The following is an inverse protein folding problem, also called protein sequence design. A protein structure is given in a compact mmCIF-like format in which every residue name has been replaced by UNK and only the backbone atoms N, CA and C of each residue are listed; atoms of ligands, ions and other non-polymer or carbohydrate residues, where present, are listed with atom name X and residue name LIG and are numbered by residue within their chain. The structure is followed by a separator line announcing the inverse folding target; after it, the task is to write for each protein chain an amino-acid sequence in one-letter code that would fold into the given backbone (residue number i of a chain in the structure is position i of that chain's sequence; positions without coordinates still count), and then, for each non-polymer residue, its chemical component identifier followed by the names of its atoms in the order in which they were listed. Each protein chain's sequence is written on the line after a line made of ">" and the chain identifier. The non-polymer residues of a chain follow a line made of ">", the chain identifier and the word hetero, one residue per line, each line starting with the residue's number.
data_IF_617483729172
#
_entry.id   IF_617483729172
#
_cell.length_a   1.000
_cell.length_b   1.000
_cell.length_c   1.000
_cell.angle_alpha   90.00
_cell.angle_beta   90.00
_cell.angle_gamma   90.00
#
_symmetry.space_group_name_H-M   'P 1'
#
loop_
_entity.id
_entity.type
_entity.pdbx_description
1 polymer ?
#
# COMPACT_ATOMS: atom_id res chain seq x y z
N UNK A 1 0.83 -6.75 -0.23
CA UNK A 1 1.72 -5.72 -1.12
C UNK A 1 2.76 -6.68 -1.63
N UNK A 2 3.66 -6.54 -1.09
CA UNK A 2 4.64 -7.04 -1.95
C UNK A 2 5.46 -8.31 -2.25
N UNK A 3 4.44 -9.22 -1.39
CA UNK A 3 4.46 -10.28 -1.81
C UNK A 3 3.24 -11.11 -3.06
N UNK A 4 2.54 -10.51 -3.31
CA UNK A 4 1.46 -9.97 -4.06
C UNK A 4 1.77 -9.60 -5.31
N UNK A 5 2.80 -8.87 -5.46
CA UNK A 5 2.81 -8.20 -6.84
C UNK A 5 4.17 -8.02 -6.86
N UNK A 6 5.01 -7.81 -6.62
CA UNK A 6 7.00 -8.05 -6.02
C UNK A 6 7.41 -6.33 -5.56
N UNK A 7 6.77 -5.50 -5.68
CA UNK A 7 7.19 -4.32 -5.20
C UNK A 7 6.71 -3.54 -3.80
N UNK A 8 7.03 -2.71 -3.34
CA UNK A 8 6.81 -1.94 -2.10
C UNK A 8 5.37 -0.95 -1.93
N UNK A 9 4.74 -1.09 -1.73
CA UNK A 9 3.37 0.08 -1.35
C UNK A 9 3.88 1.29 -1.22
N UNK A 10 4.83 1.81 -0.89
CA UNK A 10 5.31 3.22 -0.74
C UNK A 10 7.22 3.12 -1.47
N UNK A 11 7.25 4.20 -2.08
CA UNK A 11 8.77 4.03 -3.01
C UNK A 11 9.05 5.80 -3.28
N UNK A 12 9.95 6.22 -2.99
CA UNK A 12 10.48 7.23 -3.43
C UNK A 12 12.26 7.26 -3.06
N UNK A 13 12.89 7.71 -4.56
CA UNK A 13 14.26 8.16 -4.08
C UNK A 13 14.66 9.36 -2.98
N UNK A 14 13.40 10.24 -2.69
CA UNK A 14 13.27 11.38 -1.94
C UNK A 14 12.83 10.37 -0.52
N UNK A 15 13.84 10.43 0.92
CA UNK A 15 13.50 9.67 1.87
C UNK A 15 12.24 10.80 2.32
N UNK A 16 11.79 12.28 2.22
CA UNK A 16 11.15 12.86 2.79
C UNK A 16 9.90 12.64 2.22
N UNK A 17 10.04 12.97 0.92
CA UNK A 17 8.52 12.01 -0.35
C UNK A 17 8.07 10.95 0.42
N UNK A 18 9.04 10.33 0.60
CA UNK A 18 8.41 8.70 1.60
C UNK A 18 7.90 8.47 2.15
N UNK A 19 8.36 9.35 3.48
CA UNK A 19 7.91 9.00 4.78
C UNK A 19 6.77 10.44 4.81
N UNK A 20 6.49 11.67 3.44
CA UNK A 20 5.20 12.06 3.83
C UNK A 20 4.14 10.75 3.31
N UNK A 21 4.52 10.10 2.11
CA UNK A 21 3.66 8.88 1.27
C UNK A 21 3.17 8.03 2.61
N UNK A 22 4.04 7.54 3.13
CA UNK A 22 3.56 6.88 4.95
C UNK A 22 2.85 7.48 5.78
N UNK A 23 3.42 8.44 5.70
CA UNK A 23 1.77 9.28 7.07
C UNK A 23 0.85 9.54 6.26
N UNK A 24 0.57 10.11 5.21
CA UNK A 24 -0.59 10.14 4.26
C UNK A 24 -1.57 8.45 4.30
N UNK A 25 -0.76 7.80 4.16
CA UNK A 25 -0.81 6.07 3.45
C UNK A 25 -1.53 6.22 2.57
N UNK A 26 -0.64 6.96 1.53
CA UNK A 26 -0.71 6.90 0.50
C UNK A 26 0.08 6.05 -0.72
N UNK A 27 -1.01 5.03 -1.36
CA UNK A 27 -0.49 3.87 -2.12
C UNK A 27 -1.86 3.31 -2.65
N UNK A 28 -1.36 2.87 -3.56
CA UNK A 28 -2.19 2.66 -5.13
C UNK A 28 -1.94 1.33 -5.42
N UNK A 29 -3.45 0.31 -6.24
CA UNK A 29 -3.46 -0.82 -6.79
C UNK A 29 -3.27 -0.58 -8.12
N UNK A 30 -2.12 -0.13 -8.87
CA UNK A 30 -2.21 -0.03 -9.95
C UNK A 30 -2.32 -1.42 -11.07
N UNK A 31 -2.89 -1.20 -12.55
CA UNK A 31 -2.97 -2.15 -13.44
C UNK A 31 -2.02 -2.31 -14.04
N UNK A 32 -1.31 -3.94 -14.86
CA UNK A 32 -1.93 -4.72 -14.52
C UNK A 32 -2.04 -5.82 -13.84
N UNK A 33 -0.92 -5.20 -12.79
CA UNK A 33 0.01 -6.02 -11.67
C UNK A 33 -1.54 -6.72 -10.84
N UNK A 34 -2.54 -5.68 -10.36
CA UNK A 34 -3.39 -5.50 -9.40
C UNK A 34 -4.87 -6.53 -9.61
N UNK A 35 -4.72 -5.95 -10.87
CA UNK A 35 -6.62 -6.78 -11.80
C UNK A 35 -6.77 -8.38 -11.23
N UNK A 36 -5.75 -9.07 -11.21
CA UNK A 36 -5.90 -10.13 -10.73
C UNK A 36 -5.88 -10.41 -9.52
N UNK A 37 -5.32 -9.43 -9.01
CA UNK A 37 -5.52 -9.68 -6.95
C UNK A 37 -6.83 -9.35 -6.96
N UNK A 38 -7.93 -10.13 -5.91
CA UNK A 38 -8.91 -10.45 -5.80
C UNK A 38 -9.33 -8.98 -4.39
N UNK A 39 -10.65 -8.68 -4.07
CA UNK A 39 -10.76 -7.65 -3.35
C UNK A 39 -10.51 -7.96 -2.20
N UNK A 40 -10.61 -9.54 -1.69
CA UNK A 40 -10.59 -10.02 -0.47
C UNK A 40 -9.10 -9.34 0.47
N UNK A 41 -8.01 -9.38 -0.54
CA UNK A 41 -7.08 -9.49 -0.60
C UNK A 41 -6.47 -7.73 -0.42
N UNK A 42 -7.00 -7.20 -1.34
CA UNK A 42 -6.67 -5.70 -1.05
C UNK A 42 -7.29 -5.02 0.12
N UNK A 43 -8.88 -5.35 0.98
CA UNK A 43 -9.18 -5.08 2.02
C UNK A 43 -8.46 -5.49 2.92
N UNK A 44 -7.96 -6.85 2.88
CA UNK A 44 -6.92 -7.08 3.96
C UNK A 44 -5.73 -6.33 4.15
N UNK A 45 -5.17 -5.79 3.03
CA UNK A 45 -4.06 -4.94 3.10
C UNK A 45 -4.62 -3.44 3.78
N UNK A 46 -5.80 -3.05 3.08
CA UNK A 46 -5.79 -1.74 3.96
C UNK A 46 -6.55 -1.94 5.05
N UNK A 47 -6.89 -2.90 6.09
CA UNK A 47 -7.11 -3.17 7.31
C UNK A 47 -5.62 -3.19 7.69
N UNK A 48 -4.24 -3.95 7.12
CA UNK A 48 -2.97 -3.42 7.66
C UNK A 48 -2.76 -1.97 7.48
N UNK A 49 -2.54 -1.57 6.59
CA UNK A 49 -2.18 0.01 5.99
C UNK A 49 -2.96 0.76 6.75
N UNK A 50 -3.80 0.75 7.89
CA UNK A 50 -5.03 1.99 8.25
C UNK A 50 -3.69 2.95 8.92
N UNK A 51 -4.19 3.88 8.63
CA UNK A 51 -2.93 5.11 8.95
C UNK A 51 -3.45 5.63 10.97
N UNK A 52 -4.71 5.68 11.11
CA UNK A 52 -5.08 5.41 12.61
C UNK A 52 -4.62 3.61 13.23
N UNK A 53 -3.83 3.69 14.30
CA UNK A 53 -3.36 2.53 14.93
C UNK A 53 -4.84 1.80 15.64
N UNK A 54 -5.54 2.70 16.09
CA UNK A 54 -6.62 2.00 16.61
C UNK A 54 -7.80 1.79 15.99
N UNK A 55 -7.52 1.86 14.36
CA UNK A 55 -8.54 1.40 13.38
C UNK A 55 -7.67 0.32 12.53
N UNK A 56 -5.94 -0.20 13.03
CA UNK A 56 -5.55 -0.96 12.44
C UNK A 56 -6.07 -2.88 13.62
#
# INVERSE_FOLDING_TARGET
>A
YILLVGYPPFWDEDQHRLYNQIKAGAYDYPSPEWDTVTSEAKRLIDSMLNINPSRR
#
